data_IF_985732061061
#
_entry.id   IF_985732061061
#
_cell.length_a   1.000
_cell.length_b   1.000
_cell.length_c   1.000
_cell.angle_alpha   90.00
_cell.angle_beta   90.00
_cell.angle_gamma   90.00
#
_symmetry.space_group_name_H-M   'P 1'
#
loop_
_entity.id
_entity.type
_entity.pdbx_description
1 polymer ?
#
# COMPACT_ATOMS: atom_id res chain seq x y z
N UNK A 1 8.62 -18.35 33.80
CA UNK A 1 9.74 -17.69 32.89
C UNK A 1 9.73 -18.07 31.24
N UNK A 2 9.37 -19.01 30.82
CA UNK A 2 8.29 -19.40 29.48
C UNK A 2 8.20 -18.29 28.97
N UNK A 3 6.69 -17.42 29.19
CA UNK A 3 6.54 -16.33 29.32
C UNK A 3 7.43 -15.11 28.63
N UNK A 4 7.95 -14.57 29.71
CA UNK A 4 9.14 -13.51 29.47
C UNK A 4 9.96 -13.81 27.87
N UNK A 5 10.35 -15.00 27.78
CA UNK A 5 10.99 -15.52 27.02
C UNK A 5 10.40 -15.32 25.55
N UNK A 6 9.42 -15.77 25.56
CA UNK A 6 8.13 -15.80 24.30
C UNK A 6 8.46 -14.24 23.77
N UNK A 7 8.03 -13.28 24.96
CA UNK A 7 7.88 -11.92 24.92
C UNK A 7 8.43 -10.86 24.38
N UNK A 8 10.16 -11.30 25.16
CA UNK A 8 11.52 -11.06 24.64
C UNK A 8 11.71 -11.30 23.11
N UNK A 9 11.41 -12.73 22.54
CA UNK A 9 11.85 -12.91 21.16
C UNK A 9 11.02 -12.26 19.93
N UNK A 10 9.39 -12.02 20.32
CA UNK A 10 8.67 -11.69 19.82
C UNK A 10 9.06 -9.92 19.68
N UNK A 11 9.29 -9.07 20.80
CA UNK A 11 9.75 -7.90 20.78
C UNK A 11 10.85 -7.94 20.12
N UNK A 12 11.88 -8.62 20.16
CA UNK A 12 13.10 -8.55 19.13
C UNK A 12 12.95 -8.41 17.84
N UNK A 13 12.09 -9.49 17.38
CA UNK A 13 11.36 -9.25 16.21
C UNK A 13 10.82 -8.20 15.73
N UNK A 14 9.69 -7.82 16.64
CA UNK A 14 9.23 -6.52 16.15
C UNK A 14 10.03 -5.46 16.30
N UNK A 15 11.12 -5.15 17.30
CA UNK A 15 12.53 -4.16 17.10
C UNK A 15 13.05 -4.54 15.97
N UNK A 16 13.17 -5.44 15.10
CA UNK A 16 14.23 -6.05 13.91
C UNK A 16 13.60 -4.80 12.77
N UNK A 17 14.63 -4.73 12.02
CA UNK A 17 14.91 -4.69 10.24
C UNK A 17 13.27 -5.16 9.59
N UNK A 18 13.02 -6.34 10.19
CA UNK A 18 12.12 -7.57 9.57
C UNK A 18 10.97 -6.42 9.52
N UNK A 19 10.66 -6.10 10.25
CA UNK A 19 9.29 -5.20 10.37
C UNK A 19 9.64 -3.22 9.88
N UNK A 20 10.40 -3.08 9.20
CA UNK A 20 10.43 -2.05 8.16
C UNK A 20 10.26 -2.38 6.88
N UNK A 21 8.97 -1.60 6.48
CA UNK A 21 7.90 -1.35 5.08
C UNK A 21 8.96 -1.35 3.94
N UNK A 22 10.02 -0.70 4.05
CA UNK A 22 11.04 -0.55 3.18
C UNK A 22 11.69 -1.85 2.42
N UNK A 23 12.14 -2.72 3.89
CA UNK A 23 13.08 -4.08 3.52
C UNK A 23 12.34 -5.04 3.09
N UNK A 24 11.18 -4.51 2.93
CA UNK A 24 10.14 -5.68 2.43
C UNK A 24 9.26 -5.65 1.11
N UNK A 25 9.48 -4.35 0.82
CA UNK A 25 8.57 -3.81 -0.81
C UNK A 25 8.81 -2.65 -1.52
N UNK A 26 9.94 -2.45 -1.08
CA UNK A 26 10.23 -1.15 -1.56
C UNK A 26 12.06 -1.83 -2.41
N UNK A 27 12.23 -0.65 -3.24
CA UNK A 27 13.52 -0.77 -4.18
C UNK A 27 14.53 -0.63 -3.31
N UNK A 28 15.72 -0.54 -3.05
CA UNK A 28 16.68 0.11 -1.75
C UNK A 28 16.95 0.90 -2.31
N UNK A 29 16.99 1.73 -3.29
CA UNK A 29 17.18 3.61 -3.39
C UNK A 29 15.96 3.98 -3.05
N UNK A 30 14.75 3.98 -2.73
CA UNK A 30 13.44 4.72 -2.60
C UNK A 30 13.48 4.67 -1.59
N UNK A 31 13.82 6.00 -0.69
CA UNK A 31 12.95 6.30 0.56
C UNK A 31 12.02 6.62 0.42
N UNK A 32 11.33 6.37 1.42
CA UNK A 32 9.40 6.83 1.56
C UNK A 32 10.02 8.34 2.35
N UNK A 33 9.62 9.73 1.74
CA UNK A 33 9.41 10.99 2.02
C UNK A 33 7.80 11.41 2.78
N UNK A 34 7.56 12.44 3.51
CA UNK A 34 5.84 12.87 3.48
C UNK A 34 5.74 13.39 2.04
N UNK A 35 6.79 13.81 1.59
CA UNK A 35 6.66 14.68 0.30
C UNK A 35 5.86 13.63 -0.96
N UNK A 36 6.94 12.36 -0.90
CA UNK A 36 6.07 11.13 -1.79
C UNK A 36 5.19 10.69 -1.12
N UNK A 37 4.69 10.72 0.23
CA UNK A 37 3.29 10.59 0.36
C UNK A 37 2.14 11.02 0.47
N UNK A 38 2.66 12.36 0.45
CA UNK A 38 1.54 13.21 0.05
C UNK A 38 0.86 13.19 -1.88
N UNK A 39 2.08 13.37 -2.41
CA UNK A 39 1.92 13.29 -3.52
C UNK A 39 0.87 11.74 -4.03
N UNK A 40 1.57 10.72 -3.68
CA UNK A 40 0.90 9.21 -3.81
C UNK A 40 -0.19 9.33 -3.19
N UNK A 41 -0.93 9.82 -2.30
CA UNK A 41 -2.32 10.06 -2.06
C UNK A 41 -3.31 10.81 -2.73
N UNK A 42 -2.20 12.05 -3.09
CA UNK A 42 -3.17 12.54 -4.27
C UNK A 42 -3.29 11.48 -5.62
N UNK A 43 -2.39 11.10 -6.50
CA UNK A 43 -2.29 10.66 -7.16
C UNK A 43 -3.68 9.03 -7.37
N UNK A 44 -3.39 8.45 -5.88
CA UNK A 44 -4.46 7.49 -5.16
C UNK A 44 -6.11 7.84 -5.56
N UNK A 45 -5.98 8.99 -5.32
CA UNK A 45 -7.95 9.42 -5.35
C UNK A 45 -8.03 9.97 -6.80
N UNK A 46 -7.14 10.49 -7.90
CA UNK A 46 -7.19 10.64 -8.87
C UNK A 46 -7.23 10.06 -9.74
N UNK A 47 -8.58 10.25 -10.96
CA UNK A 47 -9.09 9.14 -11.65
C UNK A 47 -8.41 9.43 -13.36
N UNK A 48 -7.27 10.25 -13.09
CA UNK A 48 -6.32 10.35 -13.96
C UNK A 48 -5.14 9.15 -14.96
N UNK A 49 -5.09 8.20 -13.86
CA UNK A 49 -4.62 7.27 -14.24
C UNK A 49 -5.33 6.16 -14.82
N UNK A 50 -6.86 6.34 -14.71
CA UNK A 50 -7.61 5.42 -15.60
C UNK A 50 -7.91 5.61 -17.08
N UNK A 51 -8.12 4.61 -17.91
CA UNK A 51 -7.88 5.04 -19.12
C UNK A 51 -9.24 6.15 -19.66
N UNK A 52 -9.92 6.23 -18.66
CA UNK A 52 -11.40 7.02 -19.26
C UNK A 52 -11.35 7.73 -18.27
N UNK A 53 -10.69 8.16 -17.58
CA UNK A 53 -10.27 8.81 -16.21
C UNK A 53 -11.57 9.08 -15.01
N UNK A 54 -12.37 7.84 -14.89
CA UNK A 54 -13.45 7.50 -14.17
C UNK A 54 -13.35 6.94 -12.84
N UNK A 55 -12.13 6.24 -12.93
CA UNK A 55 -11.77 5.16 -11.72
C UNK A 55 -10.38 5.98 -11.03
N UNK A 56 -10.46 5.66 -9.56
CA UNK A 56 -9.44 6.04 -9.35
C UNK A 56 -8.70 4.60 -7.82
N UNK A 57 -7.48 4.41 -7.48
CA UNK A 57 -7.29 3.47 -6.94
C UNK A 57 -8.35 4.01 -5.61
N UNK A 58 -9.12 4.89 -4.79
CA UNK A 58 -9.77 5.07 -3.88
C UNK A 58 -11.29 4.76 -4.28
N UNK A 59 -11.22 4.30 -5.69
CA UNK A 59 -13.06 3.84 -6.36
C UNK A 59 -13.08 2.24 -5.79
N UNK A 60 -11.58 1.28 -5.17
CA UNK A 60 -12.10 0.33 -4.65
C UNK A 60 -11.37 -0.19 -3.48
N UNK A 61 -10.69 0.56 -3.10
CA UNK A 61 -9.55 0.74 -1.57
C UNK A 61 -10.61 2.08 -1.05
N UNK A 62 -11.33 1.73 -0.03
CA UNK A 62 -11.77 2.83 0.23
C UNK A 62 -11.44 2.88 1.82
N UNK A 63 -10.77 4.12 2.84
CA UNK A 63 -10.03 4.12 3.79
C UNK A 63 -11.16 3.84 5.24
N UNK A 64 -12.80 3.76 5.01
CA UNK A 64 -13.42 3.43 6.09
C UNK A 64 -13.65 1.65 5.61
N UNK A 65 -13.39 1.16 5.05
CA UNK A 65 -13.36 -0.28 4.84
C UNK A 65 -12.41 -0.98 4.52
N UNK A 66 -10.93 -0.72 5.43
CA UNK A 66 -9.66 -0.78 5.61
C UNK A 66 -8.91 -1.25 4.15
N UNK A 67 -9.28 -0.27 3.25
CA UNK A 67 -8.61 -0.04 2.29
C UNK A 67 -9.45 -1.15 1.07
N UNK A 68 -10.32 -1.25 1.67
CA UNK A 68 -11.56 -2.71 0.31
C UNK A 68 -12.56 -2.32 0.15
N UNK A 69 -13.34 -2.83 -0.89
CA UNK A 69 -14.50 -2.34 -0.83
C UNK A 69 -15.41 -2.97 -0.57
N UNK A 70 -15.64 -3.64 -0.20
CA UNK A 70 -16.36 -4.72 1.35
C UNK A 70 -17.40 -5.54 0.36
N UNK A 71 -16.88 -5.98 -1.00
CA UNK A 71 -17.71 -6.74 -1.52
C UNK A 71 -16.58 -7.99 -2.06
N UNK A 72 -17.94 -9.07 -2.20
CA UNK A 72 -17.41 -10.19 -2.38
C UNK A 72 -16.23 -10.72 -4.11
N UNK A 73 -16.35 -9.68 -4.87
CA UNK A 73 -15.67 -9.57 -5.76
C UNK A 73 -15.53 -8.15 -6.18
N UNK A 74 -14.66 -7.86 -6.49
CA UNK A 74 -14.50 -6.64 -7.15
C UNK A 74 -15.37 -6.08 -8.84
N UNK A 75 -15.66 -4.86 -9.17
CA UNK A 75 -16.62 -4.68 -10.05
C UNK A 75 -15.84 -4.02 -11.19
N UNK A 76 -16.04 -4.52 -12.42
CA UNK A 76 -15.36 -4.14 -14.02
C UNK A 76 -15.14 -2.53 -13.55
N UNK A 77 -14.22 -2.33 -14.76
CA UNK A 77 -14.11 -0.98 -15.03
C UNK A 77 -15.33 -0.43 -16.06
N UNK A 78 -16.44 -1.14 -16.91
CA UNK A 78 -17.28 -0.90 -17.25
C UNK A 78 -18.51 -0.84 -16.05
N UNK A 79 -18.47 -1.47 -15.06
CA UNK A 79 -19.30 -1.72 -13.87
C UNK A 79 -20.27 -2.33 -14.55
N UNK A 80 -20.48 -3.60 -15.59
CA UNK A 80 -21.13 -4.57 -15.38
C UNK A 80 -20.63 -5.91 -15.63
N UNK A 81 -19.89 -6.27 -15.10
CA UNK A 81 -19.52 -7.52 -14.81
C UNK A 81 -18.73 -7.86 -13.50
N UNK A 82 -18.15 -8.55 -12.84
CA UNK A 82 -17.43 -8.61 -11.48
C UNK A 82 -15.91 -9.64 -11.92
N UNK A 83 -15.28 -8.97 -11.36
CA UNK A 83 -13.70 -9.55 -10.67
C UNK A 83 -13.81 -11.01 -10.58
N UNK A 84 -13.08 -11.79 -11.03
CA UNK A 84 -12.48 -12.96 -10.33
C UNK A 84 -12.34 -13.30 -8.95
N UNK A 85 -11.99 -11.77 -8.25
CA UNK A 85 -11.24 -11.60 -6.94
C UNK A 85 -12.05 -10.37 -6.20
N UNK A 86 -12.07 -10.71 -5.20
CA UNK A 86 -12.19 -9.04 -4.15
C UNK A 86 -10.84 -8.50 -4.23
N UNK A 87 -11.23 -6.92 -3.37
CA UNK A 87 -10.21 -5.84 -3.48
C UNK A 87 -9.77 -6.83 -1.97
N UNK A 88 -8.35 -6.95 -2.14
CA UNK A 88 -7.68 -6.84 -0.70
C UNK A 88 -7.23 -5.53 -0.19
N UNK A 89 -7.39 -5.78 1.16
CA UNK A 89 -6.75 -4.73 1.74
C UNK A 89 -5.36 -4.21 1.49
N UNK A 90 -5.45 -2.56 1.77
CA UNK A 90 -3.52 -2.39 1.56
C UNK A 90 -3.44 -2.20 2.78
N UNK A 91 -4.09 -2.28 4.09
CA UNK A 91 -3.28 -2.07 5.13
C UNK A 91 -2.39 -3.33 5.56
N UNK A 92 -1.17 -2.79 6.00
CA UNK A 92 0.43 -3.47 5.82
C UNK A 92 0.86 -4.89 4.68
N UNK A 93 0.75 -4.07 3.50
CA UNK A 93 0.33 -4.64 2.31
C UNK A 93 2.33 -4.32 2.46
N UNK A 94 2.73 -3.64 2.67
CA UNK A 94 4.49 -3.55 2.70
C UNK A 94 5.26 -4.37 3.12
N UNK A 95 4.72 -5.54 4.09
CA UNK A 95 4.85 -6.44 4.17
C UNK A 95 4.86 -7.73 3.88
N UNK A 96 4.06 -8.32 2.59
CA UNK A 96 4.35 -8.30 1.83
C UNK A 96 5.77 -8.76 0.98
N UNK A 97 6.05 -10.37 0.64
CA UNK A 97 7.07 -10.49 0.11
C UNK A 97 6.90 -10.16 -1.59
N UNK A 98 5.17 -10.85 -2.04
CA UNK A 98 5.34 -11.01 -3.49
C UNK A 98 3.83 -10.66 -3.21
N UNK A 99 3.44 -10.23 -4.40
CA UNK A 99 1.78 -9.59 -4.86
C UNK A 99 1.36 -10.70 -5.60
N UNK A 100 0.01 -10.44 -5.41
CA UNK A 100 -0.93 -11.16 -6.50
C UNK A 100 -0.74 -12.70 -5.67
N UNK A 101 -2.33 -13.50 -6.43
CA UNK A 101 -2.24 -14.81 -5.22
C UNK A 101 -1.35 -15.83 -5.93
N UNK A 102 -0.58 -15.48 -7.28
CA UNK A 102 0.02 -15.81 -8.04
C UNK A 102 1.20 -16.01 -8.08
N UNK A 103 2.23 -15.05 -7.16
CA UNK A 103 3.39 -14.34 -6.66
C UNK A 103 4.15 -13.46 -7.90
N UNK A 104 3.40 -13.61 -8.83
CA UNK A 104 4.04 -12.50 -10.39
C UNK A 104 4.67 -11.54 -9.96
N UNK A 105 4.58 -11.11 -9.00
CA UNK A 105 5.51 -9.87 -8.98
C UNK A 105 5.95 -9.46 -7.25
N UNK A 106 6.90 -8.95 -7.76
CA UNK A 106 7.75 -8.84 -6.21
C UNK A 106 7.98 -7.46 -5.45
N UNK A 107 7.53 -6.61 -6.52
CA UNK A 107 8.10 -5.20 -5.78
C UNK A 107 6.68 -4.35 -6.13
N UNK A 108 6.27 -3.50 -4.82
CA UNK A 108 4.73 -2.77 -5.06
C UNK A 108 4.79 -1.81 -5.80
N UNK A 109 5.54 -1.22 -6.38
CA UNK A 109 5.62 -0.36 -7.18
C UNK A 109 5.00 -1.24 -8.87
N UNK A 110 5.35 -2.35 -8.94
CA UNK A 110 5.08 -2.85 -10.02
C UNK A 110 3.87 -3.62 -9.87
N UNK A 111 3.13 -4.25 -8.61
CA UNK A 111 1.85 -4.13 -8.36
C UNK A 111 0.61 -2.97 -8.80
N UNK A 112 1.30 -1.99 -8.35
CA UNK A 112 0.56 -0.86 -8.93
C UNK A 112 0.31 -0.60 -10.47
N UNK A 113 1.46 -1.12 -11.48
CA UNK A 113 1.47 -0.69 -12.77
C UNK A 113 0.51 -2.00 -12.71
N UNK A 114 0.86 -2.90 -12.78
CA UNK A 114 -0.41 -3.69 -13.12
C UNK A 114 -1.94 -3.93 -13.08
N UNK A 115 -2.18 -3.26 -12.03
CA UNK A 115 -3.42 -2.86 -11.82
C UNK A 115 -4.03 -1.54 -12.87
N UNK A 116 -3.31 -0.47 -13.00
CA UNK A 116 -3.59 0.26 -13.73
C UNK A 116 -3.25 0.10 -15.20
N UNK A 117 -2.52 -0.70 -15.46
CA UNK A 117 -2.84 -1.75 -16.87
C UNK A 117 -3.94 -2.53 -17.10
N UNK A 118 -4.23 -2.55 -16.25
CA UNK A 118 -5.35 -4.18 -16.42
C UNK A 118 -6.65 -3.67 -16.96
N UNK A 119 -7.14 -3.85 -18.29
CA UNK A 119 -8.06 -3.73 -18.75
C UNK A 119 -9.29 -3.76 -17.92
N UNK A 120 -9.58 -4.63 -17.30
CA UNK A 120 -10.60 -5.07 -16.55
C UNK A 120 -10.86 -3.85 -15.65
N UNK A 121 -9.55 -2.95 -15.02
CA UNK A 121 -9.43 -2.55 -13.53
C UNK A 121 -9.70 -1.46 -13.76
N UNK A 122 -8.47 -0.65 -13.99
CA UNK A 122 -8.23 0.99 -14.53
C UNK A 122 -8.11 1.22 -16.02
N UNK A 123 -7.41 0.00 -17.07
CA UNK A 123 -7.42 0.11 -18.27
C UNK A 123 -6.65 1.53 -18.40
N UNK A 124 -5.84 1.54 -18.00
CA UNK A 124 -4.67 2.98 -17.81
C UNK A 124 -3.17 2.64 -18.62
N UNK A 125 -2.70 4.30 -19.11
CA UNK A 125 -1.55 4.21 -19.65
C UNK A 125 -0.58 4.91 -18.63
N UNK A 126 0.62 4.93 -17.89
CA UNK A 126 1.45 6.13 -17.10
C UNK A 126 1.93 6.61 -17.93
N UNK A 127 2.19 6.74 -19.19
CA UNK A 127 2.79 7.22 -20.10
C UNK A 127 1.85 8.56 -20.71
N UNK A 128 0.40 8.30 -20.81
CA UNK A 128 -0.52 9.22 -21.28
C UNK A 128 -0.68 10.13 -19.96
N UNK A 129 -0.91 9.54 -18.74
CA UNK A 129 -1.08 10.04 -17.41
C UNK A 129 -0.55 10.91 -17.21
N UNK A 130 1.09 10.42 -17.63
CA UNK A 130 2.34 11.44 -17.26
C UNK A 130 2.23 12.80 -18.30
N UNK A 131 2.13 12.65 -19.73
CA UNK A 131 1.53 13.43 -19.94
C UNK A 131 0.59 14.63 -19.67
N UNK A 132 -0.44 14.16 -19.29
CA UNK A 132 -1.51 15.15 -18.51
C UNK A 132 -1.24 15.59 -17.20
N UNK A 133 -0.57 14.90 -16.28
CA UNK A 133 0.17 15.28 -15.23
C UNK A 133 1.35 16.86 -15.33
N UNK A 134 1.93 16.45 -16.06
CA UNK A 134 2.74 17.68 -16.95
C UNK A 134 2.50 18.96 -17.24
N UNK A 135 1.28 19.02 -17.51
CA UNK A 135 0.45 19.72 -18.27
C UNK A 135 -0.03 20.84 -16.79
N UNK A 136 -0.58 20.34 -15.86
CA UNK A 136 -0.84 20.49 -14.24
C UNK A 136 -0.08 21.66 -13.27
N UNK A 137 0.13 22.42 -13.21
CA UNK A 137 1.09 23.32 -12.37
C UNK A 137 1.11 22.70 -11.09
N UNK A 138 -0.18 22.50 -10.08
CA UNK A 138 -0.07 21.46 -9.50
C UNK A 138 0.72 20.32 -9.01
N UNK A 139 0.82 19.88 -9.61
CA UNK A 139 1.28 18.27 -9.87
C UNK A 139 2.75 18.33 -10.30
N UNK A 140 3.20 19.62 -11.11
CA UNK A 140 4.43 19.71 -11.54
C UNK A 140 5.37 20.27 -10.62
N UNK A 141 4.66 20.98 -9.39
CA UNK A 141 5.48 21.26 -7.96
C UNK A 141 5.56 20.41 -7.04
N UNK A 142 4.52 19.66 -7.27
CA UNK A 142 4.12 18.48 -6.03
C UNK A 142 5.16 17.40 -6.45
N UNK A 143 5.84 17.15 -7.52
CA UNK A 143 6.52 16.18 -8.01
C UNK A 143 7.92 16.69 -7.92
N UNK A 144 8.11 18.18 -8.47
CA UNK A 144 9.34 18.77 -7.92
C UNK A 144 9.62 18.39 -6.54
N UNK A 145 8.86 18.95 -5.52
CA UNK A 145 9.11 18.88 -4.10
C UNK A 145 9.81 17.20 -3.95
N UNK A 146 8.80 16.28 -4.67
CA UNK A 146 9.03 14.49 -4.30
C UNK A 146 10.40 13.75 -4.58
N UNK A 147 10.41 14.37 -5.60
CA UNK A 147 11.41 14.40 -6.17
C UNK A 147 13.17 15.10 -7.01
N UNK A 148 13.63 14.63 -6.77
CA UNK A 148 14.99 15.66 -6.65
C UNK A 148 14.82 16.19 -8.29
N UNK A 149 14.80 15.19 -9.12
CA UNK A 149 14.97 16.02 -10.96
C UNK A 149 13.68 16.48 -11.24
N UNK A 150 12.54 16.57 -10.00
CA UNK A 150 11.57 16.62 -10.40
C UNK A 150 10.53 16.01 -11.56
N UNK A 151 11.25 15.15 -12.48
CA UNK A 151 10.42 14.06 -13.49
C UNK A 151 9.30 13.48 -13.12
N UNK A 152 8.26 14.09 -13.81
CA UNK A 152 6.75 13.15 -14.05
C UNK A 152 7.03 11.89 -15.15
N UNK A 153 7.01 10.55 -15.05
CA UNK A 153 7.11 9.73 -15.65
C UNK A 153 6.71 8.30 -14.82
N UNK A 154 6.58 7.14 -15.94
CA UNK A 154 5.62 6.02 -14.82
C UNK A 154 6.90 5.36 -13.95
N UNK A 155 7.88 6.24 -13.47
CA UNK A 155 8.87 5.73 -12.45
C UNK A 155 8.32 6.44 -11.19
N UNK A 156 8.56 7.71 -11.48
CA UNK A 156 8.22 8.58 -9.86
C UNK A 156 6.61 8.51 -9.95
N UNK A 157 5.97 7.85 -10.54
CA UNK A 157 4.22 8.32 -10.37
C UNK A 157 4.23 6.60 -9.47
N UNK A 158 4.71 5.60 -10.28
CA UNK A 158 5.23 4.24 -9.32
C UNK A 158 4.97 4.55 -8.11
N UNK A 159 6.51 5.22 -7.76
CA UNK A 159 7.07 5.47 -6.56
C UNK A 159 6.73 5.56 -5.69
N UNK A 160 5.85 7.32 -5.90
CA UNK A 160 5.03 8.20 -5.61
C UNK A 160 3.78 7.18 -4.91
N UNK A 161 3.13 6.28 -5.45
CA UNK A 161 2.02 5.62 -4.89
C UNK A 161 2.27 4.39 -3.99
N UNK A 162 3.27 3.98 -4.51
CA UNK A 162 3.63 3.09 -3.30
C UNK A 162 4.65 3.73 -1.63
N UNK A 163 5.33 4.51 -2.24
CA UNK A 163 5.40 5.33 -1.00
C UNK A 163 4.10 5.78 -0.13
N UNK A 164 3.24 5.80 -0.51
CA UNK A 164 1.40 6.01 -0.11
C UNK A 164 1.07 4.98 0.58
N UNK A 165 0.96 3.90 -0.20
CA UNK A 165 0.52 2.40 0.38
C UNK A 165 1.55 2.08 1.22
N UNK A 166 2.58 2.25 1.54
CA UNK A 166 3.62 1.84 2.73
C UNK A 166 3.47 2.76 3.70
N UNK A 167 2.81 3.81 3.54
CA UNK A 167 2.27 5.02 5.04
C UNK A 167 1.20 4.26 5.77
N UNK A 168 0.05 3.34 4.82
CA UNK A 168 -1.08 2.65 5.41
C UNK A 168 -0.76 1.75 6.38
N UNK A 169 0.23 1.17 6.45
CA UNK A 169 1.10 0.41 7.93
C UNK A 169 0.98 0.99 9.22
N UNK A 170 0.20 0.94 9.97
CA UNK A 170 -0.24 1.08 11.74
C UNK A 170 0.21 0.01 12.53
N UNK A 171 0.53 0.76 13.20
CA UNK A 171 1.17 0.04 14.37
C UNK A 171 0.64 0.60 15.44
N UNK A 172 -0.87 0.36 15.88
CA UNK A 172 -1.44 0.92 16.77
C UNK A 172 -2.78 -0.31 17.49
N UNK A 173 -2.23 -1.51 17.41
CA UNK A 173 -3.32 -2.52 17.81
C UNK A 173 -2.72 -2.48 19.00
N UNK A 174 -4.02 -3.13 19.91
CA UNK A 174 -3.52 -3.85 21.24
C UNK A 174 -2.28 -4.67 21.21
N UNK A 175 -2.32 -5.29 20.37
CA UNK A 175 -1.14 -6.25 20.07
C UNK A 175 0.37 -5.62 20.25
N UNK A 176 0.26 -4.65 19.11
CA UNK A 176 1.33 -3.59 19.05
C UNK A 176 1.89 -2.74 20.44
N UNK A 177 1.35 -2.82 21.43
CA UNK A 177 1.20 -1.76 22.31
C UNK A 177 1.31 -3.39 23.34
N UNK A 178 0.86 -4.30 23.76
CA UNK A 178 1.51 -5.45 24.55
C UNK A 178 3.19 -5.84 23.68
N UNK A 179 3.40 -5.82 22.27
CA UNK A 179 4.74 -6.02 22.47
C UNK A 179 5.95 -4.68 22.71
N UNK A 180 5.12 -3.71 22.85
CA UNK A 180 6.01 -2.24 23.42
C UNK A 180 5.78 -2.45 25.03
N UNK A 181 5.35 -3.37 25.53
CA UNK A 181 4.98 -3.06 26.89
C UNK A 181 4.25 -1.92 27.32
N UNK A 182 3.22 -1.11 26.34
CA UNK A 182 2.26 -0.32 26.45
C UNK A 182 0.99 -0.61 27.10
N UNK A 183 0.58 -1.65 27.02
CA UNK A 183 -0.67 -2.24 26.81
C UNK A 183 -0.54 -4.13 27.94
N UNK A 184 -1.33 -4.40 28.38
CA UNK A 184 -1.75 -5.88 29.24
C UNK A 184 -2.89 -6.43 28.20
N UNK A 185 -2.44 -7.55 27.99
CA UNK A 185 -3.47 -8.89 27.39
C UNK A 185 -4.40 -9.05 28.28
N UNK A 186 -5.70 -9.50 28.30
CA UNK A 186 -6.45 -10.27 29.29
C UNK A 186 -5.92 -11.46 29.32
N UNK A 187 -6.26 -12.50 30.12
CA UNK A 187 -6.30 -14.13 30.34
C UNK A 187 -6.73 -14.72 28.97
N UNK A 188 -7.34 -14.71 28.39
CA UNK A 188 -7.70 -14.89 27.25
C UNK A 188 -6.84 -14.49 25.72
N UNK A 189 -6.66 -13.42 25.85
CA UNK A 189 -5.90 -13.44 25.14
C UNK A 189 -4.16 -13.47 25.03
N UNK A 190 -3.47 -13.40 26.29
CA UNK A 190 -2.70 -14.21 26.86
C UNK A 190 -2.52 -15.90 26.13
N UNK A 191 -3.79 -16.46 26.36
CA UNK A 191 -4.03 -17.83 26.46
C UNK A 191 -4.23 -18.18 24.52
N UNK A 192 -4.73 -17.00 23.99
CA UNK A 192 -4.61 -17.27 22.19
C UNK A 192 -3.44 -17.13 21.44
N UNK A 193 -2.58 -15.97 22.40
CA UNK A 193 -1.30 -15.86 21.50
C UNK A 193 -0.36 -16.96 21.87
N UNK A 194 -0.24 -17.57 23.13
CA UNK A 194 0.38 -18.91 23.60
C UNK A 194 -0.11 -19.78 22.59
N UNK A 195 -1.12 -19.73 21.95
CA UNK A 195 -1.63 -21.14 21.23
C UNK A 195 -1.06 -20.24 19.62
N UNK A 196 -0.34 -19.60 19.41
CA UNK A 196 -0.45 -18.59 17.90
C UNK A 196 1.25 -18.91 18.25
N UNK A 197 1.62 -18.56 19.11
CA UNK A 197 3.38 -18.48 18.98
C UNK A 197 3.84 -19.59 19.15
#
# INVERSE_FOLDING_TARGET
KEQRGLKTTAQTLFDSEAFDPEAFSGFPDYQTTPEKIALGKKLFNDPVLSGNNTRSCASCHHADKAFTDGLERAVTLDGKSMLQRNTPTLNHIAFQRVFFDDSRVSYLEDQAIAVIKNENEMHGSLEKSALVLQKNPNYVRDFKKAFPKGAINEFEIKNALASYIRSLSQYDSKFDGYMQNKENFTPDEKAGFNLFA
#
